data_IF_408111832521
#
_entry.id   IF_408111832521
#
_cell.length_a   1.000
_cell.length_b   1.000
_cell.length_c   1.000
_cell.angle_alpha   90.00
_cell.angle_beta   90.00
_cell.angle_gamma   90.00
#
_symmetry.space_group_name_H-M   'P 1'
#
loop_
_entity.id
_entity.type
_entity.pdbx_description
1 polymer ?
#
# COMPACT_ATOMS: atom_id res chain seq x y z
N UNK A 1 16.13 -2.95 -18.47
CA UNK A 1 15.34 -2.79 -17.61
C UNK A 1 14.39 -1.43 -18.21
N UNK A 2 13.05 -1.16 -18.75
CA UNK A 2 12.90 0.02 -19.09
C UNK A 2 12.36 0.48 -17.55
N UNK A 3 12.49 2.20 -17.38
CA UNK A 3 11.95 2.53 -16.02
C UNK A 3 11.35 3.85 -16.44
N UNK A 4 10.23 4.14 -16.23
CA UNK A 4 9.56 4.91 -16.70
C UNK A 4 9.52 6.22 -15.11
N UNK A 5 8.93 7.41 -15.46
CA UNK A 5 9.58 8.76 -14.74
C UNK A 5 8.63 9.62 -15.15
N UNK A 6 7.02 9.83 -14.25
CA UNK A 6 6.29 10.35 -14.27
C UNK A 6 6.93 12.01 -13.79
N UNK A 7 6.46 13.25 -14.21
CA UNK A 7 6.59 14.59 -13.38
C UNK A 7 5.89 14.06 -12.71
N UNK A 8 6.04 14.53 -10.87
CA UNK A 8 5.43 14.97 -9.85
C UNK A 8 5.82 14.48 -8.64
N UNK A 9 5.04 14.60 -7.77
CA UNK A 9 5.51 14.18 -6.47
C UNK A 9 5.33 12.67 -6.06
N UNK A 10 6.25 12.29 -5.60
CA UNK A 10 6.59 10.92 -5.68
C UNK A 10 5.35 10.56 -4.40
N UNK A 11 5.17 8.99 -4.45
CA UNK A 11 4.08 8.60 -3.70
C UNK A 11 4.42 8.12 -2.11
N UNK A 12 5.49 8.63 -2.23
CA UNK A 12 5.68 8.59 -0.32
C UNK A 12 5.53 9.81 0.18
N UNK A 13 6.37 10.88 -0.77
CA UNK A 13 5.67 12.34 -0.52
C UNK A 13 3.97 12.50 -0.33
N UNK A 14 3.04 11.83 -1.11
CA UNK A 14 1.85 12.17 -0.75
C UNK A 14 1.54 10.89 0.76
N UNK A 15 1.50 9.97 0.78
CA UNK A 15 1.82 9.10 1.68
C UNK A 15 2.21 10.25 2.98
N UNK A 16 3.59 10.58 3.27
CA UNK A 16 3.61 11.54 4.35
C UNK A 16 2.92 12.29 4.39
N UNK A 17 2.30 13.35 3.70
CA UNK A 17 1.54 14.09 4.08
C UNK A 17 0.14 13.91 4.16
N UNK A 18 -0.48 12.69 4.13
CA UNK A 18 -1.55 11.93 4.41
C UNK A 18 -1.49 11.51 6.23
N UNK A 19 -0.49 10.94 6.29
CA UNK A 19 0.11 10.55 7.81
C UNK A 19 0.31 11.84 8.85
N UNK A 20 0.61 13.21 8.25
CA UNK A 20 0.50 13.99 9.02
C UNK A 20 -0.48 15.05 9.31
N UNK A 21 -1.70 14.90 8.00
CA UNK A 21 -2.40 15.03 8.13
C UNK A 21 -3.85 14.26 9.39
N UNK A 22 -3.48 12.47 9.46
CA UNK A 22 -3.86 12.11 10.43
C UNK A 22 -3.48 12.22 11.56
N UNK A 23 -2.37 12.46 12.03
CA UNK A 23 -1.45 12.10 13.42
C UNK A 23 -1.99 13.85 13.77
N UNK A 24 -2.04 15.33 13.20
CA UNK A 24 -2.05 16.41 13.61
C UNK A 24 -4.05 16.57 13.83
N UNK A 25 -4.70 16.00 12.49
CA UNK A 25 -5.90 16.43 12.32
C UNK A 25 -7.33 15.27 12.57
N UNK A 26 -6.51 13.85 12.97
CA UNK A 26 -7.62 12.94 12.71
C UNK A 26 -7.92 12.47 11.46
N UNK A 27 -7.55 13.01 10.30
CA UNK A 27 -8.33 12.80 8.98
C UNK A 27 -8.10 11.37 8.59
N UNK A 28 -8.94 10.62 8.39
CA UNK A 28 -8.38 9.10 8.41
C UNK A 28 -7.56 8.95 6.91
N UNK A 29 -7.12 7.92 6.87
CA UNK A 29 -5.72 7.56 6.09
C UNK A 29 -7.11 6.75 4.58
N UNK A 30 -6.44 7.27 3.34
CA UNK A 30 -7.33 6.79 2.45
C UNK A 30 -7.16 5.39 2.18
N UNK A 31 -6.12 4.69 2.93
CA UNK A 31 -5.44 3.43 2.93
C UNK A 31 -5.09 2.92 4.29
N UNK A 32 -6.05 2.04 5.14
CA UNK A 32 -5.22 1.69 6.74
C UNK A 32 -5.07 0.50 6.99
N UNK A 33 -4.27 0.42 8.03
CA UNK A 33 -3.86 -0.99 8.67
C UNK A 33 -5.22 -2.33 8.05
N UNK A 34 -6.28 -2.12 8.44
CA UNK A 34 -7.15 -2.84 7.32
C UNK A 34 -7.32 -3.78 6.22
N UNK A 35 -7.49 -2.40 5.08
CA UNK A 35 -6.82 -2.25 4.26
C UNK A 35 -5.52 -3.20 3.61
N UNK A 36 -4.44 -2.61 4.05
CA UNK A 36 -3.11 -4.05 3.78
C UNK A 36 -3.31 -5.06 4.74
N UNK A 37 -3.95 -5.43 5.93
CA UNK A 37 -4.18 -7.11 5.96
C UNK A 37 -4.60 -7.42 4.90
N UNK A 38 -6.27 -6.88 4.68
CA UNK A 38 -6.81 -7.56 3.10
C UNK A 38 -6.21 -7.52 1.90
N UNK A 39 -5.38 -6.68 1.99
CA UNK A 39 -4.60 -6.74 0.48
C UNK A 39 -3.82 -8.20 0.76
N UNK A 40 -2.91 -8.04 1.59
CA UNK A 40 -1.84 -9.54 1.89
C UNK A 40 -2.64 -10.99 1.86
N UNK A 41 -3.72 -10.95 2.48
CA UNK A 41 -4.38 -12.29 2.59
C UNK A 41 -5.22 -12.47 1.04
N UNK A 42 -5.45 -11.39 0.03
CA UNK A 42 -5.98 -11.55 -1.15
C UNK A 42 -4.32 -12.29 -1.82
N UNK A 43 -3.42 -11.48 -1.49
CA UNK A 43 -1.98 -11.95 -2.12
C UNK A 43 -2.05 -13.23 -1.59
N UNK A 44 -1.84 -13.65 -0.64
CA UNK A 44 -1.72 -14.93 -0.15
C UNK A 44 -2.64 -16.23 -0.61
N UNK A 45 -3.98 -15.88 -0.89
CA UNK A 45 -4.68 -16.56 -1.63
C UNK A 45 -4.49 -16.78 -2.95
N UNK A 46 -3.88 -15.99 -3.74
CA UNK A 46 -3.09 -16.20 -5.25
C UNK A 46 -2.02 -17.00 -5.16
N UNK A 47 -1.11 -17.04 -4.23
CA UNK A 47 -0.13 -17.86 -3.92
C UNK A 47 -0.35 -19.76 -3.96
N UNK A 48 -1.39 -19.63 -3.08
CA UNK A 48 -1.84 -20.75 -2.71
C UNK A 48 -2.65 -21.28 -3.58
N UNK A 49 -3.89 -20.94 -4.47
CA UNK A 49 -4.01 -20.90 -5.92
C UNK A 49 -2.87 -21.26 -6.95
N UNK A 50 -1.97 -21.03 -7.14
CA UNK A 50 -0.94 -21.58 -7.61
C UNK A 50 0.08 -22.32 -7.60
N UNK A 51 -0.22 -23.09 -6.43
CA UNK A 51 0.61 -23.98 -5.59
C UNK A 51 1.35 -23.61 -4.73
N UNK A 52 1.79 -22.19 -4.75
CA UNK A 52 2.75 -21.40 -4.37
C UNK A 52 2.57 -21.39 -2.52
N UNK A 53 3.92 -21.49 -1.79
CA UNK A 53 3.99 -20.85 -0.84
C UNK A 53 3.25 -19.01 -0.70
N UNK A 54 2.70 -18.81 0.62
CA UNK A 54 2.98 -17.90 0.68
C UNK A 54 4.29 -16.86 0.99
N UNK A 55 4.77 -15.62 0.84
CA UNK A 55 5.72 -14.79 1.12
C UNK A 55 5.79 -14.10 2.29
N UNK A 56 6.92 -14.68 3.03
CA UNK A 56 7.27 -14.01 4.46
C UNK A 56 8.29 -13.31 4.34
#
# INVERSE_FOLDING_TARGET
VRNERLPGDTTYTHQLRAFVRMVNDGEPMPTDAHDAVANMAAIDDIYRRAGLNPRG
#
